data_IF_280766218139
#
_entry.id   IF_280766218139
#
_cell.length_a   1.000
_cell.length_b   1.000
_cell.length_c   1.000
_cell.angle_alpha   90.00
_cell.angle_beta   90.00
_cell.angle_gamma   90.00
#
_symmetry.space_group_name_H-M   'P 1'
#
loop_
_entity.id
_entity.type
_entity.pdbx_description
1 polymer ?
#
# COMPACT_ATOMS: atom_id res chain seq x y z
N UNK A 1 41.78 42.12 -3.58
CA UNK A 1 40.19 42.85 -3.28
C UNK A 1 39.76 41.97 -4.50
N UNK A 2 38.78 40.98 -3.99
CA UNK A 2 37.87 40.56 -4.86
C UNK A 2 36.94 41.28 -5.61
N UNK A 3 36.82 41.65 -6.90
CA UNK A 3 36.10 42.54 -7.65
C UNK A 3 34.72 41.81 -7.39
N UNK A 4 33.77 42.24 -6.80
CA UNK A 4 32.22 41.33 -7.46
C UNK A 4 31.78 42.07 -8.37
N UNK A 5 31.52 41.25 -9.17
CA UNK A 5 30.36 41.46 -10.25
C UNK A 5 28.98 41.58 -9.77
N UNK A 6 28.51 42.66 -9.54
CA UNK A 6 27.03 43.10 -9.54
C UNK A 6 26.35 42.80 -10.94
N UNK A 7 25.26 41.79 -10.99
CA UNK A 7 24.34 42.06 -11.94
C UNK A 7 23.09 42.19 -12.06
N UNK A 8 22.44 42.53 -12.93
CA UNK A 8 21.03 43.34 -13.44
C UNK A 8 20.50 41.68 -12.45
N UNK A 9 19.63 43.14 -11.25
CA UNK A 9 18.40 41.99 -10.62
C UNK A 9 17.15 42.77 -10.80
N UNK A 10 15.74 42.23 -10.53
CA UNK A 10 14.60 43.06 -10.39
C UNK A 10 13.62 41.68 -10.26
N UNK A 11 12.20 42.30 -9.58
CA UNK A 11 11.00 41.55 -9.34
C UNK A 11 10.38 40.54 -10.49
N UNK A 12 9.68 39.71 -10.21
CA UNK A 12 8.82 39.33 -11.35
C UNK A 12 8.34 40.34 -12.35
N UNK A 13 7.76 41.00 -11.47
CA UNK A 13 6.86 42.29 -12.41
C UNK A 13 7.59 43.17 -13.16
N UNK A 14 8.87 43.41 -12.65
CA UNK A 14 9.94 44.63 -12.90
C UNK A 14 10.47 43.31 -14.47
N UNK A 15 10.49 42.07 -14.20
CA UNK A 15 11.01 41.74 -15.64
C UNK A 15 10.61 41.57 -16.73
N UNK A 16 8.88 41.53 -16.49
CA UNK A 16 7.49 41.08 -17.09
C UNK A 16 7.73 42.04 -18.68
N UNK A 17 8.09 44.08 -18.27
CA UNK A 17 8.57 44.41 -18.84
C UNK A 17 9.76 44.41 -19.77
N UNK A 18 11.25 44.25 -19.45
CA UNK A 18 12.08 44.07 -19.56
C UNK A 18 12.98 43.27 -20.77
N UNK A 19 13.00 43.65 -21.87
CA UNK A 19 13.49 42.43 -23.01
C UNK A 19 14.85 42.86 -22.91
N UNK A 20 15.55 41.86 -22.31
CA UNK A 20 17.49 42.26 -22.58
C UNK A 20 17.93 41.71 -23.46
N UNK A 21 19.51 42.02 -23.95
CA UNK A 21 19.87 41.19 -24.84
C UNK A 21 20.47 39.87 -25.06
N UNK A 22 20.53 39.64 -26.55
CA UNK A 22 21.02 38.10 -26.46
C UNK A 22 21.73 37.76 -25.32
N UNK A 23 21.96 36.71 -24.96
CA UNK A 23 22.61 35.97 -23.63
C UNK A 23 23.44 36.78 -22.62
N UNK A 24 22.12 38.14 -22.61
CA UNK A 24 22.15 38.52 -21.17
C UNK A 24 21.55 37.52 -20.12
N UNK A 25 22.15 37.74 -18.82
CA UNK A 25 21.64 36.65 -17.47
C UNK A 25 21.17 38.34 -16.63
N UNK A 26 20.01 38.08 -16.19
CA UNK A 26 19.42 38.99 -14.94
C UNK A 26 19.16 37.91 -13.77
N UNK A 27 18.85 38.15 -12.69
CA UNK A 27 18.11 37.79 -11.35
C UNK A 27 16.76 38.14 -10.81
N UNK A 28 16.02 37.14 -11.13
CA UNK A 28 14.28 37.50 -10.64
C UNK A 28 14.76 37.15 -9.39
N UNK A 29 14.51 38.55 -8.07
CA UNK A 29 14.51 38.26 -6.62
C UNK A 29 13.34 37.85 -6.24
N UNK A 30 12.25 37.70 -6.65
CA UNK A 30 10.58 37.04 -6.49
C UNK A 30 10.95 35.32 -6.46
N UNK A 31 11.64 35.14 -8.07
CA UNK A 31 11.31 33.53 -8.35
C UNK A 31 12.74 33.18 -7.26
N UNK A 32 13.80 33.76 -7.50
CA UNK A 32 14.88 33.55 -6.62
C UNK A 32 15.98 32.77 -7.96
N UNK A 33 15.56 32.89 -9.25
CA UNK A 33 16.29 32.31 -10.45
C UNK A 33 16.84 33.01 -11.19
N UNK A 34 17.32 32.61 -12.37
CA UNK A 34 18.57 33.47 -13.27
C UNK A 34 17.41 33.25 -14.20
N UNK A 35 17.35 34.73 -14.89
CA UNK A 35 16.63 34.85 -16.32
C UNK A 35 17.54 35.29 -17.64
N UNK A 36 17.53 34.26 -18.26
CA UNK A 36 17.91 34.31 -19.63
C UNK A 36 17.78 34.98 -20.58
N UNK A 37 18.07 36.09 -21.48
CA UNK A 37 17.73 36.33 -22.48
C UNK A 37 17.75 36.29 -23.87
N UNK A 38 16.75 36.21 -25.04
CA UNK A 38 16.76 36.25 -26.33
C UNK A 38 17.06 37.59 -27.55
N UNK A 39 16.89 38.22 -26.41
CA UNK A 39 16.68 39.83 -27.16
C UNK A 39 15.54 39.85 -27.53
N UNK A 40 14.34 38.99 -27.23
CA UNK A 40 13.27 39.37 -28.23
C UNK A 40 11.56 39.15 -27.37
N UNK A 41 11.96 38.19 -26.05
CA UNK A 41 10.70 37.81 -25.20
C UNK A 41 11.29 38.88 -24.29
N UNK A 42 9.69 39.40 -23.93
CA UNK A 42 9.77 40.53 -23.00
C UNK A 42 9.47 39.70 -21.65
N UNK A 43 10.51 39.67 -20.57
CA UNK A 43 11.00 38.76 -19.51
C UNK A 43 11.72 37.78 -19.41
N UNK A 44 12.17 37.65 -20.62
CA UNK A 44 13.31 36.55 -20.77
C UNK A 44 12.89 35.11 -20.25
N UNK A 45 13.77 34.73 -20.34
CA UNK A 45 13.19 33.24 -20.14
C UNK A 45 13.90 32.33 -18.42
N UNK A 46 13.66 32.53 -17.91
CA UNK A 46 13.75 32.13 -16.25
C UNK A 46 14.40 30.46 -16.16
N UNK A 47 15.50 30.73 -16.26
CA UNK A 47 16.23 29.28 -16.11
C UNK A 47 15.43 28.52 -14.96
N UNK A 48 14.50 27.87 -14.93
CA UNK A 48 14.24 26.59 -14.09
C UNK A 48 15.58 26.67 -12.96
N UNK A 49 15.65 26.87 -11.83
CA UNK A 49 15.90 26.37 -10.42
C UNK A 49 16.58 24.56 -10.75
N UNK A 50 17.43 24.10 -11.30
CA UNK A 50 18.56 22.94 -11.15
C UNK A 50 17.56 22.38 -9.81
N UNK A 51 16.41 22.42 -9.49
CA UNK A 51 16.07 22.03 -8.08
C UNK A 51 14.24 20.87 -9.01
N UNK A 52 14.92 19.76 -9.96
CA UNK A 52 14.23 18.61 -10.06
C UNK A 52 12.86 18.82 -9.98
N UNK A 53 12.55 19.17 -11.33
CA UNK A 53 11.68 18.39 -12.72
C UNK A 53 11.31 16.92 -12.16
N UNK A 54 12.11 16.40 -12.17
CA UNK A 54 12.16 14.93 -11.66
C UNK A 54 11.27 14.10 -9.99
N UNK A 55 11.44 14.85 -9.73
CA UNK A 55 11.12 14.37 -7.99
C UNK A 55 10.35 15.58 -6.85
N UNK A 56 8.91 14.99 -6.88
CA UNK A 56 8.12 16.05 -5.96
C UNK A 56 8.23 15.55 -4.78
N UNK A 57 9.38 14.80 -4.41
CA UNK A 57 9.54 13.76 -3.12
C UNK A 57 10.90 13.54 -2.97
N UNK A 58 11.91 13.91 -2.17
CA UNK A 58 13.23 13.50 -2.01
C UNK A 58 13.12 13.56 0.00
N UNK A 59 13.94 12.25 0.07
CA UNK A 59 14.09 11.99 1.49
C UNK A 59 16.05 11.57 1.54
N UNK A 60 16.68 11.94 2.76
CA UNK A 60 17.72 11.52 3.31
C UNK A 60 18.30 10.49 3.32
N UNK A 61 16.83 9.31 3.43
CA UNK A 61 17.45 7.92 3.19
C UNK A 61 16.50 7.38 2.76
N UNK A 62 16.42 6.44 1.89
CA UNK A 62 15.61 6.10 0.58
C UNK A 62 15.30 4.51 1.09
N UNK A 63 15.53 4.16 1.77
CA UNK A 63 16.12 2.46 2.53
C UNK A 63 14.74 2.69 4.01
N UNK A 64 14.55 3.59 4.11
CA UNK A 64 13.20 3.67 5.06
C UNK A 64 12.38 4.63 4.94
N UNK A 65 11.11 4.59 5.18
CA UNK A 65 10.04 5.13 4.98
C UNK A 65 10.31 6.53 5.83
N UNK A 66 9.72 7.49 5.94
CA UNK A 66 9.55 8.86 6.39
C UNK A 66 9.10 9.07 7.36
N UNK A 67 8.05 8.10 7.49
CA UNK A 67 7.11 8.19 9.11
C UNK A 67 7.44 7.10 9.87
N UNK A 68 7.16 7.43 11.20
CA UNK A 68 7.16 6.60 12.11
C UNK A 68 5.57 7.03 13.39
N UNK A 69 5.42 5.58 13.71
CA UNK A 69 4.06 5.28 14.83
C UNK A 69 5.23 6.48 16.34
N UNK A 70 4.68 6.66 17.01
CA UNK A 70 4.82 7.79 18.38
C UNK A 70 4.03 7.63 19.25
N UNK A 71 3.01 6.79 18.82
CA UNK A 71 1.45 6.62 19.99
C UNK A 71 0.62 5.69 19.20
N UNK A 72 -0.60 5.48 19.85
CA UNK A 72 -1.54 4.95 19.04
C UNK A 72 -2.21 5.75 17.93
N UNK A 73 -2.57 6.93 17.87
CA UNK A 73 -3.15 7.63 17.24
C UNK A 73 -1.89 9.00 16.37
N UNK A 74 -0.61 9.00 16.88
CA UNK A 74 0.27 10.18 16.59
C UNK A 74 1.72 9.22 15.73
N UNK A 75 2.23 10.45 14.46
CA UNK A 75 3.35 10.27 13.93
C UNK A 75 4.00 11.14 13.55
N UNK A 76 4.91 10.99 13.10
CA UNK A 76 5.80 12.20 13.06
C UNK A 76 7.13 11.93 11.84
N UNK A 77 7.98 12.90 11.23
CA UNK A 77 8.52 12.28 10.70
C UNK A 77 9.98 11.67 10.77
N UNK A 78 10.39 10.41 10.63
CA UNK A 78 11.68 9.68 10.80
C UNK A 78 12.63 10.33 10.47
N UNK A 79 12.68 11.31 9.36
CA UNK A 79 13.98 12.05 8.99
C UNK A 79 13.65 12.97 8.12
N UNK A 80 14.46 13.89 7.53
CA UNK A 80 14.40 14.80 6.82
C UNK A 80 13.38 14.73 5.31
N UNK A 81 12.71 15.29 5.08
CA UNK A 81 12.38 15.09 3.40
C UNK A 81 11.96 16.77 2.84
N UNK A 82 12.45 16.82 1.06
CA UNK A 82 12.13 17.60 0.77
C UNK A 82 11.03 17.58 0.00
N UNK A 83 9.77 18.45 -0.21
CA UNK A 83 8.85 18.41 -0.73
C UNK A 83 8.40 19.55 -1.98
N UNK A 84 8.10 19.27 -3.27
CA UNK A 84 7.93 20.29 -4.49
C UNK A 84 6.32 20.53 -3.86
N UNK A 85 5.65 21.34 -3.15
CA UNK A 85 4.32 21.63 -2.89
C UNK A 85 3.95 22.53 -4.13
N UNK A 86 3.27 21.79 -5.33
CA UNK A 86 2.73 22.55 -6.27
C UNK A 86 3.51 24.37 -6.42
N UNK A 87 4.77 23.48 -6.68
CA UNK A 87 5.84 24.37 -7.51
C UNK A 87 6.44 25.76 -6.05
N UNK A 88 6.02 25.21 -4.96
CA UNK A 88 7.00 25.77 -3.52
C UNK A 88 7.81 24.48 -3.34
N UNK A 89 9.14 24.73 -3.16
CA UNK A 89 10.01 23.53 -2.86
C UNK A 89 10.04 23.95 -0.93
N UNK A 90 9.68 22.85 -0.02
CA UNK A 90 9.45 23.13 0.84
C UNK A 90 10.24 22.27 1.66
N UNK A 91 11.05 22.14 2.95
CA UNK A 91 11.87 21.28 3.50
C UNK A 91 11.17 21.04 5.15
N UNK A 92 10.73 19.82 5.74
CA UNK A 92 10.29 19.50 6.73
C UNK A 92 11.60 18.65 7.25
N UNK A 93 11.84 18.83 8.51
CA UNK A 93 12.22 18.44 9.82
C UNK A 93 12.53 17.13 9.93
N UNK A 94 13.36 16.45 10.43
CA UNK A 94 12.95 14.74 11.30
C UNK A 94 12.14 15.09 12.23
N UNK A 95 11.13 14.45 13.28
CA UNK A 95 10.69 15.34 14.54
C UNK A 95 9.58 15.81 14.15
N UNK A 96 9.00 16.66 12.57
CA UNK A 96 7.87 17.44 12.49
C UNK A 96 6.92 16.08 12.45
N UNK A 97 5.62 16.80 13.27
CA UNK A 97 4.15 16.83 13.39
C UNK A 97 3.81 16.12 12.30
N UNK A 98 2.83 14.81 12.17
CA UNK A 98 1.72 14.76 11.57
C UNK A 98 0.43 15.46 12.30
N UNK A 99 -0.05 16.05 11.41
CA UNK A 99 -1.49 16.54 11.93
C UNK A 99 -2.81 15.79 12.08
N UNK A 100 -2.51 15.33 12.92
CA UNK A 100 -3.99 13.84 12.66
C UNK A 100 -5.58 14.25 12.96
N UNK A 101 -6.70 13.95 11.71
CA UNK A 101 -8.02 13.95 12.28
C UNK A 101 -8.51 13.16 13.12
N UNK A 102 -9.67 12.85 13.41
CA UNK A 102 -10.52 12.33 14.10
C UNK A 102 -9.76 10.59 13.91
N UNK A 103 -9.28 9.65 14.36
CA UNK A 103 -8.83 8.46 13.41
C UNK A 103 -10.20 7.61 14.05
N UNK A 104 -10.48 6.66 12.18
CA UNK A 104 -11.48 5.75 12.45
C UNK A 104 -11.18 4.75 12.76
N UNK A 105 -11.32 3.32 13.30
CA UNK A 105 -10.26 2.53 13.18
C UNK A 105 -10.41 1.33 11.95
N UNK A 106 -9.88 1.13 11.66
CA UNK A 106 -9.77 -0.31 9.79
C UNK A 106 -9.89 1.11 8.91
N UNK A 107 -9.23 2.10 9.00
CA UNK A 107 -8.93 3.42 8.09
C UNK A 107 -7.76 3.57 7.36
N UNK A 108 -7.81 3.54 6.09
CA UNK A 108 -6.47 4.02 5.48
C UNK A 108 -6.58 5.49 5.71
N UNK A 109 -5.50 6.12 5.83
CA UNK A 109 -4.95 7.71 5.82
C UNK A 109 -4.14 7.90 4.89
N UNK A 110 -3.84 9.08 3.49
CA UNK A 110 -2.81 9.49 3.08
C UNK A 110 -2.28 11.28 3.97
N UNK A 111 -0.86 10.77 4.05
CA UNK A 111 -0.61 11.71 4.28
C UNK A 111 -0.04 13.18 3.10
N UNK A 112 -0.04 13.94 3.64
CA UNK A 112 -0.09 15.57 2.41
C UNK A 112 1.15 16.60 3.19
N UNK A 113 1.69 17.04 2.49
CA UNK A 113 2.56 18.33 2.84
C UNK A 113 2.12 19.15 2.09
N UNK A 114 1.49 20.51 3.16
CA UNK A 114 0.76 21.34 2.57
C UNK A 114 1.70 22.98 2.70
N UNK A 115 1.03 24.09 1.87
CA UNK A 115 1.64 25.05 1.37
C UNK A 115 2.05 26.10 2.54
N UNK A 116 1.43 25.42 3.51
CA UNK A 116 1.25 26.45 4.71
C UNK A 116 2.63 25.83 5.54
N UNK A 117 3.47 24.78 5.18
CA UNK A 117 4.30 24.31 5.89
C UNK A 117 3.93 23.16 7.26
N UNK A 118 2.92 22.73 6.94
CA UNK A 118 1.97 21.48 7.81
C UNK A 118 2.21 20.03 6.91
N UNK A 119 2.74 19.23 8.20
CA UNK A 119 1.90 17.74 6.90
C UNK A 119 0.99 17.20 8.26
N UNK A 120 0.15 16.87 7.28
CA UNK A 120 -1.38 16.39 7.77
C UNK A 120 -1.72 15.09 7.18
N UNK A 121 -2.83 14.60 8.47
CA UNK A 121 -3.25 13.20 7.62
C UNK A 121 -4.65 13.37 7.30
N UNK A 122 -4.94 12.56 6.62
CA UNK A 122 -6.83 12.17 5.82
C UNK A 122 -7.19 11.17 5.29
N UNK A 123 -8.45 11.01 5.85
CA UNK A 123 -9.31 9.91 5.22
C UNK A 123 -9.43 9.91 3.56
N UNK A 124 -9.08 11.10 3.11
CA UNK A 124 -9.31 11.32 1.45
C UNK A 124 -7.97 11.31 0.96
N UNK A 125 -8.42 10.61 -0.09
CA UNK A 125 -6.98 10.31 -0.72
C UNK A 125 -6.45 11.58 -2.17
N UNK A 126 -7.19 12.20 -2.32
CA UNK A 126 -7.32 13.52 -2.93
C UNK A 126 -6.99 14.99 -2.65
N UNK A 127 -6.80 15.16 -1.20
CA UNK A 127 -6.45 16.34 -0.58
C UNK A 127 -7.06 16.36 0.98
N UNK A 128 -6.14 17.01 1.66
CA UNK A 128 -6.95 16.52 3.34
C UNK A 128 -7.93 17.99 3.56
N UNK A 129 -8.76 17.82 4.23
CA UNK A 129 -9.75 18.76 4.76
C UNK A 129 -9.60 20.01 4.82
N UNK A 130 -9.69 21.25 4.36
CA UNK A 130 -9.29 22.53 4.17
C UNK A 130 -8.37 22.88 3.34
N UNK A 131 -8.07 21.87 2.64
CA UNK A 131 -6.55 21.83 1.54
C UNK A 131 -7.63 21.79 0.16
N UNK A 132 -6.72 21.79 -1.07
CA UNK A 132 -7.12 21.76 -2.40
C UNK A 132 -5.62 21.07 -2.83
N UNK A 133 -5.71 20.48 -4.43
CA UNK A 133 -4.90 19.84 -5.25
C UNK A 133 -3.79 20.72 -5.28
N UNK A 134 -4.32 22.41 -5.39
CA UNK A 134 -3.44 23.46 -5.92
C UNK A 134 -2.72 24.36 -4.30
N UNK A 135 -2.63 23.41 -3.42
CA UNK A 135 -2.23 23.46 -2.12
C UNK A 135 -1.39 22.71 -1.23
N UNK A 136 -1.92 21.26 -1.44
CA UNK A 136 -1.25 20.41 -0.85
C UNK A 136 -0.90 19.30 -1.87
N UNK A 137 -0.20 18.27 -1.66
CA UNK A 137 0.26 16.95 -2.64
C UNK A 137 0.41 15.91 -1.64
N UNK A 138 -0.26 14.83 -1.78
CA UNK A 138 0.14 13.70 -0.95
C UNK A 138 1.53 12.99 -1.24
N UNK A 139 2.13 12.68 -0.06
CA UNK A 139 3.41 12.62 0.00
C UNK A 139 3.80 10.69 0.92
N UNK A 140 2.37 10.37 1.45
CA UNK A 140 2.19 9.25 1.81
C UNK A 140 1.10 8.24 2.31
N UNK A 141 1.18 7.52 3.47
CA UNK A 141 0.01 7.18 4.23
C UNK A 141 0.35 5.99 4.94
N UNK A 142 -0.68 5.67 5.99
CA UNK A 142 -0.71 4.49 6.47
C UNK A 142 -2.23 3.74 6.69
N UNK A 143 -1.64 3.06 7.91
CA UNK A 143 -3.48 2.50 8.23
C UNK A 143 -3.40 2.04 9.80
N UNK A 144 -4.55 3.10 9.98
CA UNK A 144 -4.93 2.71 11.53
C UNK A 144 -5.85 1.76 12.10
N UNK A 145 -5.54 0.39 12.51
CA UNK A 145 -6.02 -0.50 12.65
C UNK A 145 -6.93 -0.59 13.82
N UNK A 146 -7.92 -1.68 13.65
CA UNK A 146 -8.91 -1.96 14.97
C UNK A 146 -8.67 -2.35 15.78
N UNK A 147 -6.93 -2.66 16.43
CA UNK A 147 -6.37 -3.47 17.41
C UNK A 147 -4.76 -3.25 17.30
N UNK A 148 -4.23 -3.79 18.12
CA UNK A 148 -2.77 -3.35 17.76
C UNK A 148 -1.91 -4.40 17.42
N UNK A 149 -1.10 -4.41 16.79
CA UNK A 149 -0.24 -5.68 16.55
C UNK A 149 0.60 -6.85 17.51
N UNK A 150 0.92 -7.59 17.32
CA UNK A 150 1.06 -8.96 18.10
C UNK A 150 2.57 -8.65 18.60
N UNK A 151 2.83 -8.58 19.63
CA UNK A 151 4.63 -7.95 21.02
C UNK A 151 4.75 -9.71 21.03
N UNK A 152 4.43 -10.81 21.25
CA UNK A 152 4.68 -12.05 21.02
C UNK A 152 4.05 -12.97 20.19
N UNK A 153 4.31 -14.17 19.91
CA UNK A 153 3.15 -15.13 19.14
C UNK A 153 1.87 -15.88 20.02
N UNK A 154 1.22 -14.52 20.82
CA UNK A 154 -0.12 -14.87 21.22
C UNK A 154 -1.41 -13.86 20.72
N UNK A 155 -1.11 -13.29 19.39
CA UNK A 155 -1.49 -12.57 18.90
C UNK A 155 -1.73 -10.76 19.27
N UNK A 156 -2.35 -10.02 18.58
CA UNK A 156 -2.49 -8.58 19.23
C UNK A 156 -3.77 -8.38 20.06
N UNK A 157 -3.83 -6.94 20.10
CA UNK A 157 -4.77 -6.67 20.96
C UNK A 157 -6.36 -5.94 20.49
N UNK A 158 -7.19 -5.40 22.04
CA UNK A 158 -8.55 -4.52 20.75
C UNK A 158 -8.18 -2.98 20.81
N UNK A 159 -7.31 -2.64 21.19
CA UNK A 159 -6.46 -1.23 21.46
C UNK A 159 -5.85 -0.41 19.67
N UNK A 160 -7.42 0.12 19.56
CA UNK A 160 -7.16 0.77 17.99
C UNK A 160 -5.60 1.42 18.17
N UNK A 161 -4.78 1.03 17.17
CA UNK A 161 -3.43 2.31 16.57
C UNK A 161 -3.25 2.17 15.35
N UNK A 162 -2.40 2.98 14.99
CA UNK A 162 -1.50 3.11 13.51
C UNK A 162 -0.75 1.86 13.68
N UNK A 163 -0.78 1.36 12.51
CA UNK A 163 0.14 -0.20 11.91
C UNK A 163 1.41 0.19 11.56
N UNK A 164 2.51 0.28 12.42
CA UNK A 164 3.40 0.79 12.43
C UNK A 164 4.54 0.64 11.24
N UNK A 165 3.76 -1.02 10.69
CA UNK A 165 4.52 -1.30 8.94
C UNK A 165 3.75 -1.04 7.97
N UNK A 166 2.72 -0.38 8.65
CA UNK A 166 1.68 0.39 7.14
C UNK A 166 2.23 1.57 6.43
N UNK A 167 2.90 2.03 7.44
CA UNK A 167 3.81 3.69 6.26
C UNK A 167 4.21 3.25 5.34
N UNK A 168 4.08 4.10 4.17
CA UNK A 168 4.41 4.14 2.94
C UNK A 168 4.72 5.02 2.68
N UNK A 169 5.79 6.07 1.71
CA UNK A 169 5.61 6.78 0.90
C UNK A 169 6.12 6.73 -0.23
N UNK A 170 6.38 8.22 -1.53
CA UNK A 170 6.53 7.60 -2.38
C UNK A 170 7.85 7.53 -2.94
N UNK A 171 8.51 7.23 -1.70
CA UNK A 171 10.04 6.13 -2.43
C UNK A 171 10.23 5.17 -1.38
N UNK A 172 9.01 4.44 -0.59
CA UNK A 172 9.41 3.35 -0.44
C UNK A 172 7.61 2.81 -0.29
N UNK A 173 6.84 1.95 -0.63
CA UNK A 173 6.30 1.23 -1.22
C UNK A 173 6.06 0.69 -1.30
N UNK A 174 4.76 -0.41 -1.58
CA UNK A 174 4.40 -1.32 -1.80
C UNK A 174 4.69 -1.13 -3.87
N UNK A 175 4.70 -2.60 -4.61
CA UNK A 175 5.04 -2.13 -5.85
C UNK A 175 3.86 -2.22 -6.91
N UNK A 176 2.59 -2.48 -5.97
CA UNK A 176 1.13 -2.59 -6.42
C UNK A 176 0.86 -1.27 -6.52
N UNK A 177 -0.17 -0.47 -7.18
CA UNK A 177 -0.59 0.48 -7.55
C UNK A 177 -1.47 1.12 -6.73
N UNK A 178 -1.90 0.72 -5.56
CA UNK A 178 -2.52 0.67 -4.53
C UNK A 178 -1.95 0.52 -2.99
N UNK A 179 -1.33 1.11 -2.34
CA UNK A 179 -0.76 0.79 -1.41
C UNK A 179 -1.81 0.83 -0.11
N UNK A 180 -2.84 1.11 -0.39
CA UNK A 180 -4.10 0.85 1.26
C UNK A 180 -4.08 -0.42 1.53
N UNK A 181 -4.44 -0.50 2.91
CA UNK A 181 -4.76 -1.92 3.16
C UNK A 181 -3.51 -2.73 3.70
N UNK A 182 -2.21 -2.07 3.54
CA UNK A 182 -0.93 -3.07 2.87
C UNK A 182 -0.28 -2.80 4.11
N UNK A 183 0.56 -3.84 5.05
CA UNK A 183 1.82 -3.63 5.75
C UNK A 183 3.07 -4.44 5.54
N UNK A 184 4.09 -3.86 5.66
CA UNK A 184 5.44 -4.45 5.24
C UNK A 184 5.64 -5.91 6.05
N UNK A 185 6.54 -6.42 5.50
CA UNK A 185 6.59 -8.15 6.15
C UNK A 185 7.83 -8.15 6.29
N UNK A 186 9.01 -7.71 7.87
CA UNK A 186 10.31 -8.57 7.60
C UNK A 186 10.86 -7.22 6.89
N UNK A 187 10.61 -5.63 6.59
CA UNK A 187 11.37 -5.31 5.51
C UNK A 187 11.42 -5.88 4.00
N UNK A 188 11.18 -7.04 3.39
CA UNK A 188 11.29 -7.70 2.29
C UNK A 188 9.82 -7.69 1.09
N UNK A 189 8.87 -7.67 2.19
CA UNK A 189 7.20 -7.83 0.90
C UNK A 189 6.39 -7.03 1.78
N UNK A 190 5.56 -6.76 0.74
CA UNK A 190 3.89 -6.30 1.53
C UNK A 190 2.53 -7.14 1.10
N UNK A 191 1.88 -7.56 2.29
CA UNK A 191 0.84 -7.91 2.82
C UNK A 191 -0.45 -7.79 2.50
N UNK A 192 -1.22 -7.99 2.15
CA UNK A 192 -2.69 -7.13 2.70
C UNK A 192 -2.81 -7.57 3.79
N UNK A 193 -3.38 -6.78 4.54
CA UNK A 193 -3.96 -6.82 6.05
C UNK A 193 -5.09 -7.43 6.11
N UNK A 194 -6.47 -7.38 5.60
CA UNK A 194 -7.36 -8.33 4.76
C UNK A 194 -7.36 -8.99 4.21
N UNK A 195 -7.69 -10.09 4.68
CA UNK A 195 -8.48 -10.95 3.96
C UNK A 195 -8.88 -10.45 2.73
N UNK A 196 -9.05 -11.14 1.15
CA UNK A 196 -9.87 -10.73 0.19
C UNK A 196 -11.00 -10.46 0.19
N UNK A 197 -11.71 -9.43 -0.20
CA UNK A 197 -13.31 -8.85 -0.35
C UNK A 197 -13.99 -9.31 -1.53
N UNK A 198 -14.98 -9.54 -1.38
CA UNK A 198 -16.00 -9.82 -2.38
C UNK A 198 -16.11 -8.68 -3.23
N UNK A 199 -16.17 -7.57 -2.54
CA UNK A 199 -16.42 -6.53 -3.37
C UNK A 199 -15.09 -5.06 -3.43
N UNK A 200 -13.83 -5.95 -4.43
CA UNK A 200 -12.61 -5.77 -4.40
C UNK A 200 -12.77 -4.51 -4.76
N UNK A 201 -13.64 -4.36 -5.98
CA UNK A 201 -13.31 -3.57 -7.23
C UNK A 201 -13.84 -1.83 -6.60
N UNK A 202 -14.42 -2.24 -5.67
CA UNK A 202 -15.21 -0.54 -4.86
C UNK A 202 -14.17 0.03 -3.12
N UNK A 203 -13.43 -1.78 -2.76
CA UNK A 203 -13.48 -1.61 -1.94
C UNK A 203 -11.94 -1.70 -1.89
N UNK A 204 -10.95 -1.84 -3.17
CA UNK A 204 -9.77 -2.74 -3.12
C UNK A 204 -9.99 -3.83 -2.50
N UNK A 205 -8.11 -4.67 -2.34
CA UNK A 205 -8.34 -6.37 -2.27
C UNK A 205 -8.48 -6.60 -0.24
N UNK A 206 -8.42 -4.98 -0.09
CA UNK A 206 -7.46 -5.01 1.30
C UNK A 206 -8.80 -3.77 2.07
N UNK A 207 -10.24 -4.36 3.33
CA UNK A 207 -10.68 -3.76 3.61
C UNK A 207 -11.48 -4.61 4.85
N UNK A 208 -11.19 -3.28 5.77
CA UNK A 208 -12.07 -3.58 7.26
C UNK A 208 -13.13 -3.70 7.04
N UNK A 209 -13.97 -4.12 7.88
CA UNK A 209 -15.44 -4.78 8.28
C UNK A 209 -16.51 -4.58 6.87
N UNK A 210 -16.10 -5.68 5.87
CA UNK A 210 -16.70 -6.41 4.51
C UNK A 210 -16.48 -8.14 4.41
N UNK A 211 -17.13 -8.35 3.87
CA UNK A 211 -17.45 -9.72 3.64
C UNK A 211 -16.72 -10.26 3.02
N UNK A 212 -15.61 -11.32 3.43
CA UNK A 212 -14.49 -11.68 2.71
C UNK A 212 -14.98 -12.76 1.69
N UNK A 213 -14.39 -12.87 0.98
CA UNK A 213 -14.13 -13.79 -0.43
C UNK A 213 -13.78 -15.52 0.19
N UNK A 214 -15.17 -16.03 -0.54
CA UNK A 214 -14.79 -17.64 -0.46
C UNK A 214 -15.76 -18.41 -1.65
N UNK A 215 -15.52 -20.01 -1.10
CA UNK A 215 -16.33 -20.38 -1.62
C UNK A 215 -17.64 -20.41 -2.08
N UNK A 216 -18.30 -20.35 -0.87
CA UNK A 216 -19.70 -19.87 -0.92
C UNK A 216 -20.24 -18.41 -1.13
N UNK A 217 -19.40 -17.60 -1.30
CA UNK A 217 -18.86 -16.01 -1.49
C UNK A 217 -17.98 -15.72 -2.01
N UNK A 218 -18.16 -16.28 -3.78
CA UNK A 218 -17.24 -15.55 -4.46
C UNK A 218 -16.85 -14.26 -4.94
N UNK A 219 -15.76 -13.77 -4.97
CA UNK A 219 -15.60 -11.98 -5.82
C UNK A 219 -16.19 -12.19 -6.61
N UNK A 220 -16.23 -10.63 -7.31
CA UNK A 220 -16.63 -10.06 -8.67
C UNK A 220 -15.41 -10.04 -9.70
N UNK A 221 -16.03 -10.35 -11.01
CA UNK A 221 -14.80 -10.58 -11.72
C UNK A 221 -14.11 -9.21 -12.37
N UNK A 222 -12.67 -9.42 -12.15
CA UNK A 222 -12.28 -8.17 -11.86
C UNK A 222 -12.40 -7.37 -13.53
N UNK A 223 -12.40 -6.27 -13.72
CA UNK A 223 -12.33 -5.63 -15.19
C UNK A 223 -11.24 -6.09 -15.94
N UNK A 224 -10.08 -6.29 -15.58
CA UNK A 224 -9.00 -6.68 -16.41
C UNK A 224 -8.85 -8.03 -16.97
N UNK A 225 -9.77 -8.99 -16.61
CA UNK A 225 -10.30 -10.19 -16.97
C UNK A 225 -11.91 -10.45 -17.32
N UNK A 226 -12.45 -8.83 -17.68
CA UNK A 226 -13.34 -8.91 -18.37
C UNK A 226 -15.04 -8.86 -17.56
N UNK A 227 -14.41 -8.51 -16.48
CA UNK A 227 -15.93 -8.25 -14.95
C UNK A 227 -16.27 -6.70 -15.58
N UNK A 228 -17.87 -6.84 -15.57
CA UNK A 228 -18.96 -5.32 -15.22
C UNK A 228 -18.74 -4.92 -14.34
N UNK A 229 -18.05 -4.98 -12.99
CA UNK A 229 -18.51 -3.75 -12.04
C UNK A 229 -19.43 -5.13 -11.12
N UNK A 230 -20.28 -5.93 -11.47
CA UNK A 230 -21.45 -6.41 -10.75
C UNK A 230 -21.61 -8.06 -10.71
N UNK A 231 -21.04 -8.44 -11.76
CA UNK A 231 -20.56 -10.07 -11.97
C UNK A 231 -19.73 -10.60 -11.07
N UNK A 232 -20.30 -11.59 -10.11
CA UNK A 232 -19.31 -12.37 -9.35
C UNK A 232 -18.76 -13.57 -9.96
N UNK A 233 -17.71 -14.07 -9.88
CA UNK A 233 -17.24 -15.87 -10.12
C UNK A 233 -18.28 -16.54 -10.27
N UNK A 234 -18.62 -17.67 -10.41
CA UNK A 234 -19.46 -18.67 -10.21
C UNK A 234 -18.61 -19.47 -8.88
N UNK A 235 -17.43 -19.15 -9.20
CA UNK A 235 -16.70 -19.88 -7.74
C UNK A 235 -15.64 -19.34 -7.22
N UNK A 236 -14.99 -19.40 -6.31
CA UNK A 236 -13.76 -18.71 -5.90
C UNK A 236 -12.35 -20.11 -5.94
N UNK A 237 -11.73 -20.48 -6.25
CA UNK A 237 -10.97 -21.56 -5.94
C UNK A 237 -9.69 -20.73 -6.36
N UNK A 238 -8.63 -21.78 -6.43
CA UNK A 238 -7.16 -21.12 -7.21
C UNK A 238 -7.23 -20.55 -8.27
N UNK A 239 -7.88 -20.52 -9.12
CA UNK A 239 -7.52 -19.66 -10.58
C UNK A 239 -8.31 -18.38 -10.16
N UNK A 240 -9.51 -17.94 -9.93
CA UNK A 240 -9.85 -16.81 -9.51
C UNK A 240 -9.30 -16.06 -8.65
N UNK A 241 -8.37 -16.60 -7.02
CA UNK A 241 -7.70 -16.43 -6.12
C UNK A 241 -6.79 -15.31 -7.00
N UNK A 242 -6.22 -16.08 -8.04
CA UNK A 242 -4.75 -15.30 -9.04
C UNK A 242 -5.37 -14.61 -9.58
N UNK A 243 -6.42 -14.46 -10.46
CA UNK A 243 -6.76 -13.93 -11.15
C UNK A 243 -7.16 -12.17 -10.52
N UNK A 244 -7.64 -12.20 -9.28
CA UNK A 244 -8.31 -11.43 -8.80
C UNK A 244 -7.14 -10.42 -7.52
N UNK A 245 -5.67 -11.37 -7.33
CA UNK A 245 -4.45 -10.55 -7.29
C UNK A 245 -3.97 -9.96 -7.97
N UNK A 246 -3.77 -10.70 -9.08
CA UNK A 246 -3.13 -10.06 -10.17
C UNK A 246 -3.40 -8.88 -10.93
N UNK A 247 -4.96 -8.98 -10.57
CA UNK A 247 -5.96 -7.33 -11.27
C UNK A 247 -5.19 -6.11 -10.53
N UNK A 248 -4.56 -6.45 -9.70
CA UNK A 248 -4.23 -5.36 -8.25
C UNK A 248 -2.75 -4.99 -8.68
N UNK A 249 -1.90 -6.15 -9.35
CA UNK A 249 -0.52 -6.37 -9.19
C UNK A 249 0.00 -7.19 -8.01
N UNK A 250 -0.82 -7.68 -7.61
CA UNK A 250 -0.60 -8.54 -6.29
C UNK A 250 -0.38 -10.08 -6.71
N UNK A 251 0.18 -11.05 -5.98
CA UNK A 251 -0.27 -12.32 -6.14
C UNK A 251 -0.70 -12.96 -4.63
N UNK A 252 -0.34 -14.57 -5.05
CA UNK A 252 -0.77 -15.10 -3.44
C UNK A 252 0.08 -15.68 -2.91
N UNK A 253 0.41 -15.35 -1.29
CA UNK A 253 1.82 -15.78 -0.42
C UNK A 253 2.45 -17.16 -0.93
N UNK A 254 3.81 -17.14 -1.35
CA UNK A 254 4.13 -18.36 -1.17
C UNK A 254 4.69 -18.79 0.69
N UNK A 255 5.16 -19.86 0.38
CA UNK A 255 4.97 -20.83 1.88
C UNK A 255 6.04 -19.68 3.23
N UNK A 256 7.12 -19.57 2.62
CA UNK A 256 8.01 -18.64 3.42
C UNK A 256 7.38 -17.34 3.46
N UNK A 257 6.65 -16.76 2.76
CA UNK A 257 5.88 -15.20 3.21
C UNK A 257 4.89 -15.60 3.92
N UNK A 258 3.97 -16.30 4.07
CA UNK A 258 2.72 -16.97 4.64
C UNK A 258 3.60 -17.46 5.89
N UNK A 259 4.50 -18.13 6.17
CA UNK A 259 5.08 -17.98 7.82
C UNK A 259 5.37 -16.66 8.28
N UNK A 260 5.94 -15.76 6.98
CA UNK A 260 6.55 -14.40 7.44
C UNK A 260 5.63 -13.40 8.19
N UNK A 261 3.96 -13.73 7.45
CA UNK A 261 3.27 -12.51 7.65
C UNK A 261 2.27 -12.74 8.64
N UNK A 262 2.02 -14.36 8.67
CA UNK A 262 1.52 -14.86 10.12
C UNK A 262 2.38 -14.66 11.44
N UNK A 263 3.58 -14.75 11.67
CA UNK A 263 4.20 -14.76 12.66
C UNK A 263 3.59 -13.48 13.81
N UNK A 264 3.25 -14.34 14.96
CA UNK A 264 3.13 -13.42 16.24
C UNK A 264 1.30 -13.63 16.62
N UNK A 265 0.44 -14.21 15.94
CA UNK A 265 -0.53 -15.11 15.92
C UNK A 265 -0.66 -16.31 16.83
N UNK A 266 -1.41 -16.03 17.55
CA UNK A 266 -1.68 -17.58 18.86
C UNK A 266 -1.45 -19.02 17.82
N UNK A 267 -0.60 -19.70 17.96
CA UNK A 267 -0.50 -20.68 17.72
C UNK A 267 -1.60 -21.96 18.05
N UNK A 268 -1.43 -23.04 17.22
CA UNK A 268 -2.29 -24.56 17.47
C UNK A 268 -3.67 -23.80 17.83
N UNK A 269 -4.05 -22.72 17.55
CA UNK A 269 -5.19 -22.77 17.47
C UNK A 269 -6.23 -22.06 16.16
N UNK A 270 -7.51 -22.05 15.99
CA UNK A 270 -8.34 -22.01 15.18
C UNK A 270 -9.84 -20.97 15.99
N UNK A 271 -10.12 -20.18 15.30
CA UNK A 271 -11.39 -19.00 15.61
C UNK A 271 -12.64 -19.67 16.69
N UNK A 272 -12.49 -21.03 15.83
CA UNK A 272 -13.95 -22.32 16.25
C UNK A 272 -15.28 -21.61 15.79
N UNK A 273 -15.23 -20.30 14.97
CA UNK A 273 -16.62 -20.11 14.83
C UNK A 273 -16.55 -20.02 13.75
N UNK A 274 -17.64 -20.21 12.11
CA UNK A 274 -17.13 -19.21 11.00
C UNK A 274 -17.55 -17.65 10.81
N UNK A 275 -16.49 -17.03 10.68
CA UNK A 275 -16.53 -15.18 10.68
C UNK A 275 -17.06 -14.98 9.26
N UNK A 276 -17.71 -13.98 8.93
CA UNK A 276 -18.23 -14.36 7.52
C UNK A 276 -17.33 -12.35 6.89
N UNK A 277 -16.88 -11.76 7.93
CA UNK A 277 -15.95 -10.63 7.60
C UNK A 277 -14.61 -10.15 7.70
N UNK A 278 -14.37 -9.59 7.19
CA UNK A 278 -12.96 -8.66 7.83
C UNK A 278 -12.84 -8.05 8.71
N UNK A 279 -13.37 -8.69 10.81
CA UNK A 279 -13.17 -8.11 11.09
C UNK A 279 -11.75 -8.00 12.77
N UNK A 280 -11.77 -7.49 12.73
CA UNK A 280 -10.47 -7.94 14.37
C UNK A 280 -10.66 -9.02 14.88
N UNK A 281 -9.63 -9.99 14.90
CA UNK A 281 -9.83 -11.20 15.56
C UNK A 281 -8.57 -10.82 16.48
N UNK A 282 -8.21 -10.32 17.32
CA UNK A 282 -6.69 -10.30 17.96
C UNK A 282 -5.76 -11.21 18.22
N UNK A 283 -6.43 -12.26 18.58
CA UNK A 283 -5.31 -13.78 18.49
C UNK A 283 -4.84 -13.98 17.20
N UNK A 284 -5.63 -14.02 16.38
CA UNK A 284 -5.51 -14.30 14.61
C UNK A 284 -4.22 -12.62 14.07
N UNK A 285 -4.16 -12.39 14.94
CA UNK A 285 -3.41 -10.81 14.32
C UNK A 285 -1.67 -10.99 14.72
N UNK A 286 -1.29 -10.94 13.39
CA UNK A 286 0.53 -11.25 13.56
C UNK A 286 1.21 -9.86 13.64
N UNK A 287 2.51 -9.92 14.45
CA UNK A 287 3.35 -8.74 14.59
C UNK A 287 3.55 -7.81 13.61
N UNK A 288 2.82 -7.90 12.11
CA UNK A 288 2.67 -6.94 11.36
C UNK A 288 1.62 -6.24 10.95
N UNK A 289 0.81 -6.49 11.86
CA UNK A 289 -0.44 -6.44 11.96
C UNK A 289 -1.65 -6.50 10.80
N UNK A 290 -1.27 -7.88 10.33
CA UNK A 290 -1.73 -9.05 9.71
C UNK A 290 -3.14 -9.35 10.39
N UNK A 291 -4.25 -9.26 9.88
CA UNK A 291 -5.60 -9.51 10.72
C UNK A 291 -6.23 -10.49 10.22
N UNK A 292 -6.76 -11.79 10.62
CA UNK A 292 -6.99 -12.94 10.22
C UNK A 292 -6.24 -13.71 9.74
N UNK A 293 -5.14 -13.68 9.93
CA UNK A 293 -3.88 -14.34 9.35
C UNK A 293 -3.69 -15.93 9.36
N UNK A 294 -3.97 -16.68 10.53
CA UNK A 294 -4.34 -17.84 10.86
C UNK A 294 -5.69 -18.31 11.28
N UNK A 295 -6.25 -19.22 11.31
CA UNK A 295 -6.91 -20.29 12.60
C UNK A 295 -8.86 -19.62 11.60
N UNK A 296 -8.65 -18.84 10.94
CA UNK A 296 -10.43 -18.58 10.74
C UNK A 296 -10.80 -18.52 8.71
N UNK A 297 -9.57 -18.78 7.94
CA UNK A 297 -9.78 -19.69 6.48
C UNK A 297 -8.72 -20.00 6.59
N UNK A 298 -8.65 -21.26 5.45
CA UNK A 298 -7.58 -21.68 4.75
C UNK A 298 -7.30 -20.72 3.37
N UNK A 299 -5.61 -20.15 3.41
CA UNK A 299 -5.79 -19.52 2.54
C UNK A 299 -5.36 -20.03 1.50
N UNK A 300 -5.53 -19.72 -0.23
CA UNK A 300 -4.61 -20.12 -1.13
C UNK A 300 -3.09 -20.00 -0.64
N UNK A 301 -1.99 -20.34 -1.50
CA UNK A 301 -0.71 -19.98 -2.16
C UNK A 301 -0.33 -20.06 -3.00
N UNK A 302 0.51 -19.62 -3.63
CA UNK A 302 1.26 -19.28 -4.85
C UNK A 302 1.85 -20.58 -5.37
N UNK A 303 2.27 -21.38 -4.61
CA UNK A 303 2.76 -23.28 -4.90
C UNK A 303 1.88 -24.12 -5.24
N UNK A 304 2.72 -25.09 -5.93
CA UNK A 304 1.98 -26.12 -6.40
C UNK A 304 2.86 -28.07 -5.83
N UNK A 305 1.72 -28.77 -5.20
CA UNK A 305 3.20 -29.72 -4.62
C UNK A 305 2.06 -31.22 -4.23
N UNK A 306 2.76 -31.75 -3.56
CA UNK A 306 2.18 -32.78 -2.76
C UNK A 306 2.06 -34.31 -3.76
N UNK A 307 0.76 -34.48 -3.49
CA UNK A 307 0.28 -35.73 -4.92
C UNK A 307 -0.12 -35.12 -6.32
N UNK A 308 -0.33 -35.49 -7.09
CA UNK A 308 -1.35 -35.08 -7.92
C UNK A 308 -3.12 -35.15 -7.40
N UNK A 309 -3.59 -33.78 -7.85
CA UNK A 309 -4.95 -33.80 -7.72
C UNK A 309 -6.17 -34.77 -8.38
N UNK A 310 -5.89 -34.77 -9.42
CA UNK A 310 -6.27 -35.45 -10.26
C UNK A 310 -5.04 -36.33 -11.42
N UNK A 311 -5.74 -37.98 -12.19
CA UNK A 311 -4.51 -38.14 -13.57
C UNK A 311 -5.47 -37.85 -15.05
N UNK A 312 -4.87 -37.82 -15.83
CA UNK A 312 -5.25 -37.09 -17.10
C UNK A 312 -5.61 -35.57 -17.33
N UNK A 313 -6.14 -35.70 -18.49
CA UNK A 313 -6.66 -34.17 -18.70
C UNK A 313 -7.71 -33.69 -17.63
N UNK A 314 -7.50 -32.05 -16.80
CA UNK A 314 -8.67 -31.66 -15.87
C UNK A 314 -8.95 -30.15 -16.09
N UNK A 315 -10.65 -29.64 -16.39
CA UNK A 315 -10.34 -28.59 -16.70
C UNK A 315 -10.23 -28.08 -15.74
N UNK A 316 -9.48 -26.46 -15.36
CA UNK A 316 -9.26 -25.42 -14.92
C UNK A 316 -10.30 -24.74 -14.33
N UNK A 317 -11.15 -24.41 -15.45
CA UNK A 317 -12.31 -23.73 -15.83
C UNK A 317 -12.69 -23.57 -16.52
N UNK A 318 -14.29 -23.83 -17.07
CA UNK A 318 -15.10 -24.54 -18.44
C UNK A 318 -14.41 -23.07 -19.86
N UNK A 319 -14.23 -24.01 -20.95
CA UNK A 319 -13.48 -22.94 -21.50
C UNK A 319 -12.63 -22.04 -21.72
N UNK A 320 -11.41 -22.22 -20.62
CA UNK A 320 -10.55 -21.65 -20.30
C UNK A 320 -8.96 -22.42 -20.64
N UNK A 321 -9.23 -23.91 -21.04
CA UNK A 321 -8.67 -25.03 -21.27
C UNK A 321 -8.35 -26.03 -19.92
N UNK A 322 -7.11 -26.83 -20.43
CA UNK A 322 -6.81 -28.07 -19.40
C UNK A 322 -5.48 -28.45 -19.11
N UNK A 323 -5.58 -28.71 -17.61
CA UNK A 323 -4.48 -29.56 -17.03
C UNK A 323 -4.82 -30.93 -17.27
N UNK A 324 -3.36 -30.97 -18.04
CA UNK A 324 -2.77 -32.60 -17.73
C UNK A 324 -2.41 -33.79 -16.47
N UNK A 325 -2.52 -34.17 -15.26
CA UNK A 325 -1.81 -34.65 -14.54
C UNK A 325 -2.04 -33.14 -13.58
N UNK A 326 -2.95 -32.81 -13.44
CA UNK A 326 -3.01 -31.47 -12.64
C UNK A 326 -2.79 -31.46 -11.20
N UNK A 327 -1.32 -30.62 -10.27
CA UNK A 327 -0.96 -31.07 -8.94
C UNK A 327 -1.74 -30.20 -7.95
N UNK A 328 -1.70 -30.64 -6.75
CA UNK A 328 -2.24 -30.02 -5.42
C UNK A 328 -1.83 -28.55 -5.43
N UNK A 329 -2.53 -27.87 -5.14
CA UNK A 329 -2.46 -26.14 -4.68
C UNK A 329 -1.94 -25.98 -3.15
N UNK A 330 -0.91 -25.56 -2.43
CA UNK A 330 -1.17 -25.20 -1.29
C UNK A 330 -1.78 -24.49 -0.54
N UNK A 331 -2.62 -24.31 0.61
CA UNK A 331 -3.12 -23.91 1.36
C UNK A 331 -2.80 -23.31 2.67
N UNK A 332 -2.75 -22.27 3.16
CA UNK A 332 -1.73 -21.83 4.32
C UNK A 332 -2.63 -21.31 5.62
N UNK A 333 -2.56 -21.74 6.62
CA UNK A 333 -2.93 -21.12 7.72
C UNK A 333 -3.85 -21.92 8.92
N UNK A 334 -4.29 -22.78 7.94
CA UNK A 334 -5.50 -23.54 8.96
C UNK A 334 -7.38 -22.46 8.95
N UNK A 335 -8.47 -23.36 8.55
CA UNK A 335 -9.49 -22.51 8.96
C UNK A 335 -9.97 -22.95 10.77
N UNK A 336 -11.29 -22.30 10.72
CA UNK A 336 -11.88 -21.71 11.85
C UNK A 336 -12.56 -23.46 12.31
N UNK A 337 -11.93 -24.67 11.99
CA UNK A 337 -12.47 -25.61 12.50
C UNK A 337 -11.16 -26.81 12.80
N UNK A 338 -9.86 -25.93 11.98
CA UNK A 338 -9.00 -26.67 12.06
C UNK A 338 -7.87 -27.02 13.73
N UNK A 339 -8.44 -26.62 14.98
CA UNK A 339 -8.76 -26.48 15.93
C UNK A 339 -6.56 -26.10 16.08
N UNK A 340 -5.69 -26.99 16.13
CA UNK A 340 -4.79 -27.22 16.85
C UNK A 340 -3.60 -27.35 15.16
N UNK A 341 -4.66 -27.68 14.07
CA UNK A 341 -3.17 -27.63 13.10
C UNK A 341 -3.06 -26.13 12.43
N UNK A 342 -4.14 -25.43 12.80
CA UNK A 342 -4.00 -23.97 12.60
C UNK A 342 -2.69 -23.32 13.23
N UNK A 343 -1.84 -22.85 12.04
CA UNK A 343 -1.00 -21.69 12.86
C UNK A 343 0.09 -21.33 11.82
N UNK A 344 1.07 -20.21 12.29
CA UNK A 344 2.02 -19.57 11.29
C UNK A 344 2.31 -20.42 10.15
N UNK A 345 3.10 -21.33 10.02
CA UNK A 345 3.68 -22.55 9.92
C UNK A 345 2.48 -23.90 8.79
N UNK A 346 1.33 -23.66 9.28
CA UNK A 346 0.31 -24.69 8.81
C UNK A 346 -0.36 -24.14 7.23
N UNK A 347 0.67 -25.46 6.61
CA UNK A 347 0.30 -25.63 5.15
C UNK A 347 -0.49 -27.17 4.87
N UNK A 348 -1.35 -27.10 3.77
CA UNK A 348 -2.00 -28.13 3.19
C UNK A 348 -1.78 -28.54 1.80
N UNK A 349 -1.43 -29.73 1.03
CA UNK A 349 -0.73 -29.89 0.14
C UNK A 349 -1.96 -30.76 -0.55
N UNK A 350 -2.76 -31.42 0.47
CA UNK A 350 -4.03 -32.10 -0.64
C UNK A 350 -5.35 -31.85 -1.13
N UNK A 351 -5.34 -30.67 -1.39
CA UNK A 351 -6.20 -29.90 -2.21
C UNK A 351 -6.07 -29.74 -4.14
N UNK A 352 -7.41 -29.91 -4.53
CA UNK A 352 -6.97 -29.40 -5.50
C UNK A 352 -7.57 -28.11 -5.72
N UNK A 353 -6.45 -27.39 -6.74
CA UNK A 353 -6.75 -25.79 -7.26
C UNK A 353 -8.40 -25.50 -7.92
N UNK A 354 -9.05 -27.06 -8.52
CA UNK A 354 -10.43 -26.36 -8.78
C UNK A 354 -11.56 -26.56 -7.77
N UNK A 355 -11.41 -26.40 -6.36
CA UNK A 355 -12.08 -26.39 -5.11
C UNK A 355 -12.19 -25.45 -4.79
N UNK A 356 -13.54 -24.77 -4.14
CA UNK A 356 -14.22 -23.77 -4.12
C UNK A 356 -15.13 -24.36 -3.50
N UNK A 357 -14.80 -23.87 -1.59
CA UNK A 357 -15.14 -24.31 -0.34
C UNK A 357 -15.12 -23.01 0.88
N UNK A 358 -16.22 -23.32 1.56
CA UNK A 358 -16.45 -22.46 2.13
C UNK A 358 -15.76 -21.60 3.54
N UNK A 359 -14.76 -22.53 3.72
CA UNK A 359 -13.53 -22.47 4.12
C UNK A 359 -12.08 -22.35 3.98
N UNK A 360 -12.09 -21.85 3.00
CA UNK A 360 -11.15 -21.14 2.07
C UNK A 360 -11.24 -20.11 1.28
N UNK A 361 -10.31 -19.23 1.31
CA UNK A 361 -10.22 -17.83 1.23
C UNK A 361 -8.95 -17.24 0.65
N UNK A 362 -8.24 -15.99 0.28
CA UNK A 362 -7.00 -15.90 -0.30
C UNK A 362 -6.58 -14.50 0.65
N UNK A 363 -5.46 -14.30 0.29
CA UNK A 363 -5.22 -12.70 0.25
C UNK A 363 -3.88 -12.24 -0.79
N UNK A 364 -3.56 -11.46 -0.60
CA UNK A 364 -2.48 -11.01 -1.76
C UNK A 364 -1.19 -10.17 -1.03
N UNK A 365 -0.17 -10.33 -1.80
CA UNK A 365 1.28 -9.77 -1.64
C UNK A 365 2.22 -9.03 -2.82
N UNK A 366 2.86 -8.40 -2.40
CA UNK A 366 3.50 -7.78 -3.26
C UNK A 366 5.09 -7.54 -3.19
N UNK A 367 5.81 -7.16 -3.68
CA UNK A 367 7.60 -6.93 -4.03
C UNK A 367 7.14 -5.44 -3.30
N UNK A 368 8.42 -5.39 -2.14
CA UNK A 368 8.97 -3.99 -1.82
C UNK A 368 9.50 -3.01 -2.89
N UNK A 369 8.58 -1.64 -3.00
CA UNK A 369 9.86 -0.78 -3.95
C UNK A 369 10.64 0.08 -3.22
N UNK A 370 11.88 0.16 -3.11
CA UNK A 370 12.27 1.35 -3.04
C UNK A 370 13.14 2.28 -4.35
N UNK A 371 12.39 3.56 -4.66
CA UNK A 371 12.42 4.11 -5.78
C UNK A 371 13.93 5.09 -5.14
N UNK A 372 15.02 4.82 -6.51
CA UNK A 372 16.69 5.69 -6.40
C UNK A 372 16.17 6.52 -6.85
#
# INVERSE_FOLDING_TARGET
>A
MSNAVQRRRGTTAQHAGFTGLVGEFTYDSTKKVVVTHDGATAGGNPMAPYILTLNNFAKANRAIVAFTATGAGTATLSQNIYVDVVGQPMSFASGATVVMPTLTAGTDYAIYACTDGTIRADSSFTNPSGYTTSNSIQIGGFHYAPGSNASAQAGGNTTPAINPYSFWDLKFKPKCPDPRGMTLVANSFWSDIYLLNVNHITNGTSKYNVAYARGTTPPLVPTAFGGNGSTAYAEFNWWEAAEVTAAYGKRLPRHQEFSALAYGTTEASAIGADQTNTILNAAYTSKWGVIQSTGVLDQWGNEFGGGAAASGWVNNTIGRGQTYQLPNAVLFGGNWSDGANAGSRSSLWGFSPTLSLTYIGARGVCDHLILV
#
